data_IF_021074885751
#
_entry.id   IF_021074885751
#
_cell.length_a   1.000
_cell.length_b   1.000
_cell.length_c   1.000
_cell.angle_alpha   90.00
_cell.angle_beta   90.00
_cell.angle_gamma   90.00
#
_symmetry.space_group_name_H-M   'P 1'
#
loop_
_entity.id
_entity.type
_entity.pdbx_description
1 polymer ?
#
# COMPACT_ATOMS: atom_id res chain seq x y z
N UNK A 1 -19.36 -16.45 -11.68
CA UNK A 1 -18.85 -15.53 -11.03
C UNK A 1 -17.50 -15.74 -10.16
N UNK A 2 -16.87 -15.24 -10.07
CA UNK A 2 -15.68 -15.45 -9.60
C UNK A 2 -15.51 -14.90 -8.30
N UNK A 3 -15.81 -15.71 -7.44
CA UNK A 3 -15.62 -15.50 -5.39
C UNK A 3 -14.10 -14.87 -5.32
N UNK A 4 -14.81 -12.90 -5.29
CA UNK A 4 -13.44 -12.54 -4.78
C UNK A 4 -13.26 -12.78 -3.49
N UNK A 5 -14.09 -13.48 -2.45
CA UNK A 5 -13.85 -13.53 -1.19
C UNK A 5 -12.70 -14.67 -1.49
N UNK A 6 -13.36 -16.04 -1.94
CA UNK A 6 -12.33 -17.02 -2.19
C UNK A 6 -10.58 -16.49 -2.78
N UNK A 7 -10.85 -15.81 -3.73
CA UNK A 7 -9.73 -14.91 -4.08
C UNK A 7 -8.53 -13.98 -3.33
N UNK A 8 -9.41 -13.70 -2.49
CA UNK A 8 -8.85 -12.50 -1.55
C UNK A 8 -7.99 -13.10 0.01
N UNK A 9 -9.05 -14.17 -0.09
CA UNK A 9 -8.19 -15.80 1.04
C UNK A 9 -6.94 -16.22 0.71
N UNK A 10 -7.25 -16.56 -0.50
CA UNK A 10 -5.50 -17.43 -1.45
C UNK A 10 -4.88 -15.98 -1.17
N UNK A 11 -5.08 -15.07 -1.75
CA UNK A 11 -4.21 -13.77 -1.58
C UNK A 11 -3.25 -13.88 -0.09
N UNK A 12 -4.16 -13.39 0.57
CA UNK A 12 -3.68 -13.08 2.19
C UNK A 12 -2.53 -14.41 2.95
N UNK A 13 -2.89 -15.40 2.46
CA UNK A 13 -2.26 -16.86 2.24
C UNK A 13 -1.12 -16.72 1.93
N UNK A 14 -0.77 -16.29 0.29
CA UNK A 14 -0.02 -16.55 -0.34
C UNK A 14 0.97 -15.13 -0.07
N UNK A 15 0.37 -13.89 0.21
CA UNK A 15 1.60 -12.77 0.72
C UNK A 15 1.88 -12.95 1.88
N UNK A 16 1.20 -13.75 2.86
CA UNK A 16 2.01 -14.06 3.95
C UNK A 16 3.40 -15.26 4.32
N UNK A 17 2.88 -15.81 3.38
CA UNK A 17 4.36 -16.69 2.73
C UNK A 17 5.43 -15.60 2.01
N UNK A 18 5.45 -14.60 1.27
CA UNK A 18 5.62 -13.92 0.19
C UNK A 18 6.38 -12.97 1.17
N UNK A 19 5.57 -12.14 1.76
CA UNK A 19 6.20 -10.78 2.91
C UNK A 19 7.04 -11.56 4.16
N UNK A 20 6.95 -12.98 3.91
CA UNK A 20 6.94 -12.97 5.62
C UNK A 20 8.79 -14.28 5.27
N UNK A 21 8.38 -15.33 4.42
CA UNK A 21 9.19 -15.88 3.93
C UNK A 21 10.58 -14.88 4.22
N UNK A 22 10.71 -13.95 3.65
CA UNK A 22 12.06 -12.99 3.74
C UNK A 22 12.44 -12.52 5.06
N UNK A 23 11.64 -12.30 5.69
CA UNK A 23 11.65 -11.70 7.17
C UNK A 23 12.60 -12.40 8.51
N UNK A 24 12.13 -13.22 8.37
CA UNK A 24 13.01 -14.68 9.25
C UNK A 24 13.29 -15.47 8.66
N UNK A 25 14.36 -16.17 8.98
CA UNK A 25 15.08 -17.49 8.51
C UNK A 25 14.49 -18.20 10.19
N UNK A 26 13.69 -19.35 9.84
CA UNK A 26 13.68 -21.13 10.26
C UNK A 26 13.07 -20.46 11.58
N UNK A 27 11.81 -20.95 11.97
CA UNK A 27 10.77 -21.43 13.06
C UNK A 27 9.61 -22.16 12.76
N UNK A 28 9.33 -23.42 12.57
CA UNK A 28 8.45 -23.95 12.33
C UNK A 28 7.51 -24.05 13.36
N UNK A 29 6.32 -22.99 12.95
CA UNK A 29 4.74 -22.90 14.14
C UNK A 29 3.72 -23.65 13.41
N UNK A 30 3.60 -25.02 14.06
CA UNK A 30 2.33 -25.05 13.85
C UNK A 30 1.25 -24.49 14.18
N UNK A 31 -0.36 -25.26 13.43
CA UNK A 31 -1.45 -24.52 12.99
C UNK A 31 -2.19 -25.46 14.10
N UNK A 32 -2.88 -24.04 14.52
CA UNK A 32 -4.16 -24.28 16.14
C UNK A 32 -3.87 -24.05 17.05
N UNK A 33 -4.69 -22.55 17.15
CA UNK A 33 -5.61 -21.81 18.26
C UNK A 33 -6.35 -21.42 17.90
N UNK A 34 -7.65 -21.24 18.25
CA UNK A 34 -9.39 -20.59 18.08
C UNK A 34 -8.96 -19.25 19.12
N UNK A 35 -8.56 -18.25 18.64
CA UNK A 35 -8.22 -16.87 19.25
C UNK A 35 -10.18 -16.86 19.97
N UNK A 36 -9.79 -16.36 21.21
CA UNK A 36 -10.94 -16.16 21.88
C UNK A 36 -11.39 -14.63 21.58
N UNK A 37 -12.57 -14.56 21.47
CA UNK A 37 -13.34 -12.95 20.83
C UNK A 37 -12.79 -11.81 21.70
N UNK A 38 -11.76 -11.64 22.12
CA UNK A 38 -11.75 -10.26 22.31
C UNK A 38 -12.27 -9.35 21.69
N UNK A 39 -12.72 -7.68 22.09
CA UNK A 39 -13.15 -6.69 21.53
C UNK A 39 -12.02 -6.42 20.39
N UNK A 40 -11.60 -6.33 18.99
CA UNK A 40 -10.67 -5.63 18.44
C UNK A 40 -10.84 -3.79 18.67
N UNK A 41 -9.37 -3.57 19.16
CA UNK A 41 -9.28 -2.50 19.78
C UNK A 41 -8.00 -1.42 18.54
N UNK A 42 -9.60 -1.23 17.71
CA UNK A 42 -8.43 0.23 16.92
C UNK A 42 -8.24 0.94 17.32
N UNK A 43 -7.45 2.02 17.01
CA UNK A 43 -7.20 3.01 17.41
C UNK A 43 -7.27 4.76 16.52
N UNK A 44 -8.19 5.09 16.23
CA UNK A 44 -8.85 6.12 15.70
C UNK A 44 -8.17 7.81 15.88
N UNK A 45 -7.31 8.13 14.81
CA UNK A 45 -7.14 9.64 15.25
C UNK A 45 -7.40 10.71 14.02
N UNK A 46 -7.65 12.00 14.62
CA UNK A 46 -8.32 12.83 13.32
C UNK A 46 -7.32 13.47 13.26
N UNK A 47 -6.48 13.77 11.47
CA UNK A 47 -5.11 14.38 11.41
C UNK A 47 -5.76 15.68 10.56
N UNK A 48 -5.14 16.61 10.54
CA UNK A 48 -5.17 18.14 10.00
C UNK A 48 -3.91 17.87 9.48
N UNK A 49 -4.34 17.93 7.55
CA UNK A 49 -3.46 18.41 6.86
C UNK A 49 -3.16 19.23 5.76
N UNK A 50 -2.61 20.12 5.63
CA UNK A 50 -2.34 21.11 4.46
C UNK A 50 -2.55 20.35 3.22
N UNK A 51 -2.30 19.23 3.13
CA UNK A 51 -2.39 18.49 1.32
C UNK A 51 -3.79 17.54 1.54
N UNK A 52 -4.82 17.55 2.17
CA UNK A 52 -5.83 17.26 2.27
C UNK A 52 -6.96 18.08 2.23
N UNK A 53 -7.88 18.23 1.74
CA UNK A 53 -9.56 19.19 1.01
C UNK A 53 -9.74 19.35 3.30
N UNK A 54 -10.18 18.36 3.81
CA UNK A 54 -10.56 18.37 4.88
C UNK A 54 -9.72 17.71 6.06
N UNK A 55 -10.15 17.36 7.70
CA UNK A 55 -9.64 16.29 8.13
C UNK A 55 -9.76 14.80 7.54
N UNK A 56 -8.36 14.06 7.54
CA UNK A 56 -8.55 12.84 7.54
C UNK A 56 -8.77 12.02 8.61
N UNK A 57 -8.86 10.43 8.55
CA UNK A 57 -8.85 9.66 9.94
C UNK A 57 -7.26 8.53 9.67
N UNK A 58 -6.66 8.47 10.89
CA UNK A 58 -5.92 7.14 10.71
C UNK A 58 -5.94 6.04 11.23
N UNK A 59 -6.59 5.20 11.01
CA UNK A 59 -6.66 4.05 12.06
C UNK A 59 -5.40 2.86 12.01
N UNK A 60 -5.21 2.83 13.46
CA UNK A 60 -4.07 2.16 13.81
C UNK A 60 -4.40 0.44 14.71
N UNK A 61 -4.15 -0.58 14.24
CA UNK A 61 -4.27 -1.55 15.06
C UNK A 61 -2.28 -2.06 15.55
N UNK A 62 -2.48 -2.12 16.75
CA UNK A 62 -1.28 -2.80 17.78
C UNK A 62 -1.84 -4.29 18.05
N UNK A 63 0.06 -4.77 17.83
CA UNK A 63 -0.04 -6.69 18.36
C UNK A 63 -0.75 -6.46 19.83
N UNK A 64 -1.17 -7.28 20.32
CA UNK A 64 -2.00 -7.56 21.76
C UNK A 64 -0.78 -7.00 22.70
N UNK A 65 0.25 -7.48 22.78
CA UNK A 65 1.33 -7.75 23.69
C UNK A 65 1.61 -6.27 23.57
N UNK A 66 1.20 -4.90 23.09
CA UNK A 66 1.73 -3.78 22.95
C UNK A 66 2.72 -3.21 24.12
N UNK A 67 4.08 -2.67 23.62
CA UNK A 67 4.87 -2.93 24.93
C UNK A 67 5.84 -1.40 24.11
N UNK A 68 5.71 -0.22 25.31
CA UNK A 68 6.10 1.21 24.62
C UNK A 68 7.89 1.39 24.82
N UNK A 69 8.24 -0.04 25.29
CA UNK A 69 10.14 0.14 25.35
C UNK A 69 10.20 -0.66 24.17
N UNK A 70 9.54 -1.17 23.51
CA UNK A 70 10.07 -1.85 21.85
C UNK A 70 9.89 -0.64 21.09
N UNK A 71 10.26 -1.09 19.77
CA UNK A 71 10.21 -0.91 18.70
C UNK A 71 9.42 -1.82 17.89
N UNK A 72 8.90 -1.16 17.10
CA UNK A 72 7.68 -2.14 16.42
C UNK A 72 8.10 -1.11 14.83
N UNK A 73 8.38 -2.21 13.62
CA UNK A 73 7.90 -2.23 12.32
C UNK A 73 6.45 -1.63 11.91
N UNK A 74 6.50 -0.80 11.32
CA UNK A 74 4.92 0.20 10.88
C UNK A 74 4.70 -0.93 9.27
N UNK A 75 3.66 -1.47 9.15
CA UNK A 75 2.95 -1.77 7.99
C UNK A 75 1.59 -0.72 7.17
N UNK A 76 1.73 0.30 6.71
CA UNK A 76 0.95 0.72 6.16
C UNK A 76 0.31 0.02 4.70
N UNK A 77 -1.69 0.12 5.57
CA UNK A 77 -2.42 -0.25 4.85
C UNK A 77 -2.52 0.73 3.89
N UNK A 78 -3.13 0.78 2.70
CA UNK A 78 -3.41 1.50 1.49
C UNK A 78 -4.78 1.34 1.32
N UNK A 79 -5.32 2.65 1.45
CA UNK A 79 -6.95 2.27 1.27
C UNK A 79 -7.23 2.24 -0.69
N UNK A 80 -7.80 1.77 -1.15
CA UNK A 80 -8.92 1.79 -2.38
C UNK A 80 -9.45 3.31 -2.76
N UNK A 81 -10.28 3.72 -1.12
CA UNK A 81 -11.48 4.54 -1.91
C UNK A 81 -11.27 5.87 -0.85
N UNK A 82 -11.77 6.76 -0.75
CA UNK A 82 -11.82 8.00 0.23
C UNK A 82 -12.61 8.02 1.11
N UNK A 83 -12.26 8.71 2.21
CA UNK A 83 -12.71 8.85 3.76
C UNK A 83 -13.41 7.41 4.48
N UNK A 84 -12.20 6.45 4.41
CA UNK A 84 -12.45 5.12 5.19
C UNK A 84 -13.56 4.72 4.32
N UNK A 85 -14.20 4.58 2.98
CA UNK A 85 -15.07 3.83 2.56
C UNK A 85 -14.42 2.38 2.08
N UNK A 86 -15.34 1.40 2.81
CA UNK A 86 -14.52 -0.41 2.90
C UNK A 86 -15.50 -1.19 1.61
N UNK A 87 -15.61 -0.39 0.25
CA UNK A 87 -16.58 -0.79 -0.53
C UNK A 87 -15.86 -2.29 -1.22
N UNK A 88 -14.14 -2.48 -0.32
CA UNK A 88 -13.19 -3.44 -1.07
C UNK A 88 -12.94 -4.56 0.02
N UNK A 89 -13.54 -4.21 1.43
CA UNK A 89 -13.29 -4.87 2.46
C UNK A 89 -12.50 -3.63 3.33
N UNK A 90 -12.32 -4.33 4.49
CA UNK A 90 -11.27 -3.41 5.80
C UNK A 90 -9.93 -3.98 5.77
N UNK A 91 -9.21 -3.54 5.50
CA UNK A 91 -7.49 -4.37 5.60
C UNK A 91 -6.87 -4.13 6.55
N UNK A 92 -7.80 -3.33 7.46
CA UNK A 92 -7.16 -3.56 9.12
C UNK A 92 -8.03 -5.22 9.60
N UNK A 93 -8.91 -5.06 9.48
CA UNK A 93 -9.63 -6.64 9.79
C UNK A 93 -9.34 -8.00 9.43
N UNK A 94 -8.81 -7.39 7.55
CA UNK A 94 -7.81 -8.71 7.47
C UNK A 94 -6.56 -9.16 8.09
N UNK A 95 -6.19 -7.88 8.70
CA UNK A 95 -4.74 -8.10 8.89
C UNK A 95 -5.01 -8.60 10.58
N UNK A 96 -6.14 -8.65 10.87
CA UNK A 96 -6.39 -8.87 12.17
C UNK A 96 -6.83 -10.38 12.16
N UNK A 97 -7.90 -10.51 11.43
CA UNK A 97 -8.29 -11.95 11.10
C UNK A 97 -6.90 -12.84 10.95
N UNK A 98 -6.02 -12.64 10.15
CA UNK A 98 -4.83 -13.19 9.93
C UNK A 98 -3.90 -13.10 10.91
N UNK A 99 -4.32 -12.65 11.81
CA UNK A 99 -3.22 -12.31 12.91
C UNK A 99 -1.91 -12.13 13.07
N UNK A 100 -1.56 -10.89 11.47
CA UNK A 100 -0.78 -10.69 11.13
C UNK A 100 0.26 -9.79 12.48
N UNK A 101 -0.79 -7.97 12.79
CA UNK A 101 0.21 -7.73 13.74
C UNK A 101 0.75 -8.32 15.16
N UNK A 102 -0.02 -9.45 15.67
CA UNK A 102 0.68 -10.37 16.19
C UNK A 102 2.11 -11.08 16.05
N UNK A 103 1.69 -11.92 14.82
CA UNK A 103 2.81 -12.77 14.33
C UNK A 103 4.13 -11.98 14.02
N UNK A 104 3.95 -10.74 13.90
CA UNK A 104 4.70 -10.29 13.41
C UNK A 104 5.35 -8.70 14.17
N UNK A 105 4.83 -8.94 15.40
CA UNK A 105 4.98 -7.99 16.30
C UNK A 105 5.07 -6.44 15.29
N UNK A 106 3.98 -6.24 14.69
CA UNK A 106 3.80 -4.74 13.37
C UNK A 106 2.58 -3.79 13.81
N UNK A 107 3.15 -2.81 13.91
CA UNK A 107 2.25 -1.71 14.01
C UNK A 107 1.23 -1.87 12.78
N UNK A 108 0.33 -2.18 12.42
CA UNK A 108 -0.65 -1.83 11.17
C UNK A 108 -1.58 -0.36 11.20
N UNK A 109 -1.10 0.62 9.89
CA UNK A 109 -1.47 2.19 9.97
C UNK A 109 -2.17 2.09 8.56
N UNK A 110 -3.38 2.37 9.38
CA UNK A 110 -4.30 2.48 7.78
C UNK A 110 -5.11 4.15 7.52
N UNK A 111 -4.45 5.21 6.77
CA UNK A 111 -4.46 6.15 6.56
C UNK A 111 -6.09 6.47 5.68
N UNK A 112 -6.50 7.28 5.93
CA UNK A 112 -7.68 7.76 5.06
C UNK A 112 -7.22 9.36 3.89
N UNK A 113 -8.57 9.60 2.94
CA UNK A 113 -7.99 10.88 2.50
C UNK A 113 -9.46 11.55 1.67
N UNK A 114 -9.09 12.57 1.62
CA UNK A 114 -10.43 13.41 1.48
C UNK A 114 -10.94 13.05 -0.04
N UNK A 115 -9.98 12.55 -1.10
CA UNK A 115 -10.49 11.86 -2.29
C UNK A 115 -10.06 10.78 -2.98
N UNK A 116 -10.52 9.94 -3.93
CA UNK A 116 -9.93 8.92 -4.11
C UNK A 116 -8.45 8.46 -4.39
N UNK A 117 -7.87 8.45 -3.46
CA UNK A 117 -6.43 8.35 -3.33
C UNK A 117 -5.73 8.13 -4.81
N UNK A 118 -4.46 8.27 -5.33
CA UNK A 118 -3.67 7.86 -6.42
C UNK A 118 -2.59 7.73 -6.08
N UNK A 119 -2.04 8.20 -4.75
CA UNK A 119 -0.69 8.03 -3.95
C UNK A 119 0.55 9.17 -4.99
N UNK A 120 -0.65 10.30 -5.44
CA UNK A 120 0.17 11.07 -6.13
C UNK A 120 0.36 12.69 -5.56
N UNK A 121 0.71 13.66 -5.43
CA UNK A 121 0.45 14.71 -6.01
C UNK A 121 -0.12 15.76 -6.74
N UNK A 122 -1.04 16.17 -7.09
CA UNK A 122 -1.87 16.38 -8.11
C UNK A 122 -1.13 17.80 -8.01
N UNK A 123 -1.04 18.30 -9.34
CA UNK A 123 0.03 19.63 -10.02
C UNK A 123 -0.63 21.02 -9.58
N UNK A 124 -2.20 20.52 -9.85
CA UNK A 124 -2.94 21.46 -10.24
C UNK A 124 -3.79 22.01 -8.95
N UNK A 125 -3.98 21.05 -7.54
CA UNK A 125 -4.95 20.75 -6.92
C UNK A 125 -4.06 20.61 -5.42
N UNK A 126 -4.42 21.81 -4.66
CA UNK A 126 -3.22 21.83 -3.22
C UNK A 126 -4.16 20.69 -2.33
N UNK A 127 -5.13 20.50 -2.51
CA UNK A 127 -6.50 19.77 -1.61
C UNK A 127 -6.39 17.77 -2.22
N UNK A 128 -5.44 17.69 -2.84
CA UNK A 128 -5.19 16.04 -3.70
C UNK A 128 -3.76 16.10 -3.59
N UNK A 129 -2.95 16.51 -2.36
CA UNK A 129 -1.24 15.63 -2.69
C UNK A 129 -1.31 14.70 -1.46
N UNK A 130 -1.88 13.20 -2.00
CA UNK A 130 -1.94 12.23 -1.52
C UNK A 130 -0.66 11.96 -0.60
N UNK A 131 0.55 11.64 -1.83
CA UNK A 131 2.12 11.51 -1.23
C UNK A 131 2.42 12.27 -0.51
N UNK A 132 2.25 13.20 -0.36
CA UNK A 132 2.86 14.65 0.50
C UNK A 132 1.95 14.25 1.94
N UNK A 133 0.41 14.01 2.03
CA UNK A 133 -0.32 13.69 2.76
C UNK A 133 0.62 12.71 3.76
N UNK A 134 0.47 11.93 3.01
CA UNK A 134 1.37 10.34 3.53
C UNK A 134 3.01 10.28 4.24
N UNK A 135 3.29 10.80 3.11
CA UNK A 135 5.03 11.73 3.64
C UNK A 135 5.45 12.70 5.09
N UNK A 136 4.60 13.38 4.90
CA UNK A 136 4.42 14.82 5.58
C UNK A 136 3.66 14.84 6.96
N UNK A 137 2.30 14.12 6.62
CA UNK A 137 1.34 14.31 7.82
C UNK A 137 1.34 12.68 8.49
N UNK A 138 1.45 11.55 7.89
CA UNK A 138 0.89 10.41 8.66
C UNK A 138 2.07 9.52 8.94
N UNK A 139 3.10 9.32 7.88
CA UNK A 139 4.49 8.78 8.83
C UNK A 139 5.26 10.14 10.05
N UNK A 140 5.17 10.95 9.68
CA UNK A 140 5.42 11.75 10.99
C UNK A 140 4.50 11.61 12.53
N UNK A 141 3.20 11.75 11.99
CA UNK A 141 1.84 11.77 13.31
C UNK A 141 2.50 10.26 13.73
N UNK A 142 2.81 8.94 13.33
CA UNK A 142 3.42 7.66 13.86
C UNK A 142 4.53 7.49 14.64
N UNK A 143 5.28 8.60 14.26
CA UNK A 143 6.47 8.34 14.30
C UNK A 143 6.62 9.44 15.67
N UNK A 144 5.99 10.14 16.14
CA UNK A 144 5.96 11.01 17.48
C UNK A 144 4.83 10.49 18.34
N UNK A 145 4.37 9.29 18.21
CA UNK A 145 2.90 8.95 18.96
C UNK A 145 3.16 7.45 18.97
N UNK A 146 4.06 6.90 18.53
CA UNK A 146 4.15 4.93 18.42
C UNK A 146 5.56 4.72 18.65
N UNK A 147 5.97 3.97 19.64
CA UNK A 147 7.17 3.32 19.37
C UNK A 147 7.95 2.75 18.09
N UNK A 148 7.77 3.25 16.98
CA UNK A 148 7.95 2.61 15.36
C UNK A 148 9.34 2.98 15.47
N UNK A 149 9.75 1.68 14.54
CA UNK A 149 10.82 1.72 14.29
C UNK A 149 11.27 2.86 12.58
N UNK A 150 12.15 4.07 12.90
CA UNK A 150 12.09 5.27 11.97
C UNK A 150 13.23 5.05 10.30
N UNK A 151 14.02 3.69 10.92
CA UNK A 151 14.46 3.62 9.56
C UNK A 151 13.47 2.74 8.31
N UNK A 152 14.38 2.60 7.31
CA UNK A 152 13.53 2.08 5.93
C UNK A 152 13.23 0.61 6.55
N UNK A 153 13.60 0.24 7.02
CA UNK A 153 13.94 -1.82 7.07
C UNK A 153 12.38 -1.46 8.11
N UNK A 154 12.13 -0.40 8.78
CA UNK A 154 10.72 -0.60 9.54
C UNK A 154 9.69 0.17 8.91
N UNK A 155 9.31 0.19 7.60
CA UNK A 155 8.55 0.50 6.82
C UNK A 155 8.22 0.12 5.53
N UNK A 156 6.93 -1.15 5.54
CA UNK A 156 6.41 -1.87 4.81
C UNK A 156 5.21 -1.10 4.22
N UNK A 157 4.82 -0.91 3.20
CA UNK A 157 3.51 -0.66 2.11
C UNK A 157 2.74 -2.34 1.91
N UNK A 158 1.25 -2.24 1.89
CA UNK A 158 0.66 -3.28 1.79
C UNK A 158 -0.68 -2.47 0.47
N UNK A 159 -1.18 -3.06 -0.59
CA UNK A 159 -2.43 -2.49 -1.41
C UNK A 159 -2.86 -3.06 -2.57
N UNK A 160 -3.93 -2.72 -2.99
CA UNK A 160 -5.30 -3.65 -3.09
C UNK A 160 -5.23 -2.72 -4.91
N UNK A 161 -5.55 -3.39 -6.17
CA UNK A 161 -5.89 -2.56 -6.98
C UNK A 161 -5.35 -1.08 -7.18
N UNK A 162 -5.41 0.15 -7.12
CA UNK A 162 -5.28 1.21 -7.58
C UNK A 162 -4.60 1.71 -6.30
N UNK A 163 -4.82 1.33 -4.72
CA UNK A 163 -3.45 1.38 -3.95
C UNK A 163 -2.56 0.34 -3.96
N UNK A 164 -2.53 -0.50 -4.86
CA UNK A 164 -1.30 -1.51 -4.73
C UNK A 164 -0.67 -0.89 -5.72
N UNK A 165 -1.10 -0.39 -7.35
CA UNK A 165 -0.27 0.86 -7.57
C UNK A 165 0.57 1.62 -7.01
N UNK A 166 -0.30 2.64 -6.27
CA UNK A 166 0.41 3.33 -5.84
C UNK A 166 1.23 2.80 -4.43
N UNK A 167 1.65 1.76 -3.86
CA UNK A 167 2.32 1.38 -3.68
C UNK A 167 3.63 1.12 -3.91
N UNK A 168 3.18 0.36 -4.82
CA UNK A 168 4.31 0.55 -5.99
C UNK A 168 5.26 1.66 -6.51
N UNK A 169 4.22 2.74 -6.81
CA UNK A 169 4.94 3.82 -6.91
C UNK A 169 5.60 4.45 -6.09
N UNK A 170 5.07 4.63 -4.47
CA UNK A 170 5.43 5.26 -3.66
C UNK A 170 7.29 4.30 -2.95
N UNK A 171 7.21 3.14 -3.59
CA UNK A 171 8.68 2.35 -2.91
C UNK A 171 9.47 2.60 -4.42
N UNK A 172 8.90 3.27 -5.14
CA UNK A 172 10.13 3.75 -6.73
C UNK A 172 10.48 4.95 -6.44
N UNK A 173 9.82 5.78 -6.06
CA UNK A 173 9.93 7.26 -6.01
C UNK A 173 10.45 7.33 -4.31
N UNK A 174 10.71 6.50 -3.02
CA UNK A 174 10.93 6.23 -2.07
C UNK A 174 11.53 5.86 -1.85
N UNK A 175 12.71 4.97 -2.38
CA UNK A 175 13.38 3.84 -1.86
C UNK A 175 14.48 3.44 -1.06
N UNK A 176 14.89 4.85 -0.39
CA UNK A 176 15.08 4.75 1.16
C UNK A 176 14.18 4.77 2.11
N UNK A 177 13.31 5.47 2.03
CA UNK A 177 11.75 5.08 3.14
C UNK A 177 11.17 4.06 3.11
N UNK A 178 10.87 3.04 2.14
CA UNK A 178 10.17 1.80 2.27
C UNK A 178 10.99 0.75 2.15
N UNK A 179 10.94 -0.07 3.09
CA UNK A 179 11.15 -1.55 2.64
C UNK A 179 11.08 -2.19 1.82
N UNK A 180 10.04 -2.69 1.70
CA UNK A 180 9.20 -3.55 0.96
C UNK A 180 7.58 -3.20 0.71
N UNK A 181 7.28 -3.71 -0.35
CA UNK A 181 5.87 -3.53 -0.68
C UNK A 181 5.32 -4.95 -1.51
N UNK A 182 4.10 -4.52 -1.02
CA UNK A 182 3.42 -6.18 -1.34
C UNK A 182 2.01 -5.33 -2.14
N UNK A 183 2.00 -5.62 -3.56
CA UNK A 183 0.60 -5.30 -4.01
C UNK A 183 0.25 -6.08 -4.92
N UNK A 184 -1.35 -6.45 -4.87
CA UNK A 184 -2.26 -7.51 -5.15
C UNK A 184 -3.29 -6.66 -6.12
N UNK A 185 -3.27 -7.01 -7.29
CA UNK A 185 -4.28 -6.77 -8.43
C UNK A 185 -3.83 -5.26 -8.71
N UNK A 186 -2.14 -5.25 -8.59
CA UNK A 186 -2.33 -3.51 -8.78
C UNK A 186 -2.61 -2.85 -10.53
N UNK A 187 -3.64 -1.73 -10.29
CA UNK A 187 -4.02 -1.13 -11.06
C UNK A 187 -2.71 -0.28 -12.41
N UNK A 188 -2.21 -1.24 -12.91
CA UNK A 188 -0.90 -1.06 -13.76
C UNK A 188 -1.76 -0.76 -15.27
N UNK A 189 -2.22 -1.13 -15.27
CA UNK A 189 -3.11 -0.90 -17.22
C UNK A 189 -2.68 0.58 -17.59
N UNK A 190 -2.83 1.33 -16.52
CA UNK A 190 -2.50 3.09 -17.45
C UNK A 190 -1.38 3.36 -17.83
N UNK A 191 -0.34 2.53 -17.02
CA UNK A 191 0.89 2.69 -16.92
C UNK A 191 1.67 2.04 -18.05
N UNK A 192 1.25 1.29 -18.79
CA UNK A 192 1.66 0.21 -19.33
C UNK A 192 1.51 -0.06 -20.67
N UNK A 193 -0.02 0.64 -21.04
CA UNK A 193 -0.41 0.57 -23.03
C UNK A 193 0.13 1.71 -23.12
N UNK A 194 0.39 1.70 -24.25
CA UNK A 194 -0.06 3.48 -25.22
C UNK A 194 -0.52 4.53 -24.68
N UNK A 195 -0.20 5.65 -24.41
CA UNK A 195 -0.75 6.71 -23.78
C UNK A 195 -2.11 7.87 -24.78
N UNK A 196 -2.76 8.26 -24.84
CA UNK A 196 -4.02 8.86 -25.43
C UNK A 196 -5.01 7.50 -26.40
N UNK A 197 -5.10 6.12 -26.27
CA UNK A 197 -5.97 5.72 -27.00
C UNK A 197 -7.63 6.20 -26.07
N UNK A 198 -8.19 7.08 -26.73
CA UNK A 198 -9.34 7.25 -26.27
C UNK A 198 -9.76 8.82 -25.32
N UNK A 199 -10.88 9.64 -25.78
CA UNK A 199 -10.84 10.98 -25.10
C UNK A 199 -11.30 10.35 -23.57
N UNK A 200 -11.68 9.96 -23.15
CA UNK A 200 -11.77 9.13 -21.98
C UNK A 200 -10.59 8.66 -21.05
N UNK A 201 -9.68 8.52 -21.22
CA UNK A 201 -8.10 8.14 -20.48
C UNK A 201 -7.45 9.79 -20.31
N UNK A 202 -8.06 10.86 -21.61
CA UNK A 202 -7.23 12.37 -21.06
C UNK A 202 -8.13 13.19 -19.77
N UNK A 203 -9.46 13.03 -20.36
CA UNK A 203 -10.24 13.66 -19.07
C UNK A 203 -9.98 13.33 -17.53
N UNK A 204 -10.22 11.80 -17.64
CA UNK A 204 -9.41 11.23 -16.37
C UNK A 204 -8.00 11.20 -15.86
N UNK A 205 -7.36 11.13 -16.77
CA UNK A 205 -6.02 11.64 -16.07
C UNK A 205 -6.01 13.18 -16.03
N UNK A 206 -6.69 13.91 -16.40
CA UNK A 206 -6.51 15.30 -15.60
C UNK A 206 -7.03 15.43 -14.32
N UNK A 207 -8.55 14.79 -14.27
CA UNK A 207 -9.14 14.60 -12.73
C UNK A 207 -7.70 14.26 -12.11
N UNK A 208 -7.23 13.00 -12.05
CA UNK A 208 -6.63 12.23 -11.25
C UNK A 208 -5.19 13.06 -10.84
N UNK A 209 -4.72 13.76 -12.17
CA UNK A 209 -2.75 13.90 -11.73
C UNK A 209 -2.71 15.60 -12.27
N UNK A 210 -3.84 16.04 -12.68
CA UNK A 210 -3.50 17.26 -13.01
C UNK A 210 -3.70 17.48 -14.79
N UNK A 211 -2.25 17.14 -14.79
CA UNK A 211 -1.65 17.40 -16.33
C UNK A 211 -0.91 15.90 -16.58
N UNK A 212 -0.90 15.88 -17.84
CA UNK A 212 -0.17 14.81 -18.59
C UNK A 212 1.40 15.01 -18.49
N UNK A 213 1.95 15.99 -18.28
CA UNK A 213 3.49 15.88 -17.60
C UNK A 213 3.31 15.19 -16.27
N UNK A 214 2.44 15.99 -14.83
CA UNK A 214 2.27 14.93 -13.74
C UNK A 214 2.09 13.20 -14.00
N UNK A 215 1.16 13.01 -14.97
CA UNK A 215 1.24 11.41 -15.47
C UNK A 215 2.24 10.78 -15.41
N UNK A 216 2.85 11.90 -16.49
CA UNK A 216 4.18 10.93 -17.06
C UNK A 216 5.16 10.43 -15.97
N UNK A 217 5.41 11.78 -14.98
CA UNK A 217 6.21 12.01 -13.91
C UNK A 217 6.38 10.51 -12.80
N UNK A 218 4.55 10.15 -13.05
CA UNK A 218 4.14 9.13 -11.96
C UNK A 218 3.51 7.98 -12.48
N UNK A 219 3.97 7.82 -13.77
CA UNK A 219 3.89 6.82 -14.82
C UNK A 219 4.75 5.62 -13.95
N UNK A 220 4.41 4.18 -14.02
CA UNK A 220 5.18 3.59 -13.59
C UNK A 220 5.84 2.86 -14.20
N UNK A 221 5.98 2.73 -15.83
CA UNK A 221 6.53 2.31 -16.40
C UNK A 221 8.06 3.40 -16.48
N UNK A 222 7.74 4.39 -16.76
CA UNK A 222 8.88 5.97 -16.41
C UNK A 222 9.68 5.66 -15.34
N UNK A 223 9.21 5.28 -13.83
CA UNK A 223 9.45 5.44 -12.52
C UNK A 223 10.43 3.88 -12.70
N UNK A 224 10.20 2.79 -13.50
CA UNK A 224 11.13 1.10 -13.69
C UNK A 224 12.10 1.75 -14.28
N UNK A 225 11.95 2.34 -15.17
CA UNK A 225 13.24 2.71 -16.60
C UNK A 225 14.27 3.80 -15.35
N UNK A 226 13.79 4.63 -14.93
CA UNK A 226 14.57 5.48 -14.18
C UNK A 226 14.96 5.71 -13.03
N UNK A 227 14.15 4.60 -11.98
CA UNK A 227 14.30 4.64 -10.50
C UNK A 227 14.54 2.78 -10.30
N UNK A 228 14.38 2.30 -10.92
CA UNK A 228 14.12 0.45 -11.10
C UNK A 228 15.50 0.21 -9.90
N UNK A 229 16.47 0.75 -10.59
CA UNK A 229 17.82 0.09 -10.21
C UNK A 229 18.42 0.72 -8.68
N UNK A 230 17.65 1.78 -8.25
CA UNK A 230 17.42 2.12 -6.77
C UNK A 230 17.20 1.37 -5.69
N UNK A 231 15.95 0.17 -6.45
CA UNK A 231 15.81 -0.77 -5.22
C UNK A 231 17.19 -1.68 -4.86
N UNK A 232 18.35 -1.87 -5.65
CA UNK A 232 19.23 -2.93 -5.74
C UNK A 232 18.73 -4.11 -6.20
N UNK A 233 19.97 -5.28 -5.53
CA UNK A 233 19.41 -6.50 -6.02
C UNK A 233 18.42 -6.91 -5.11
N UNK A 234 18.06 -7.01 -4.30
CA UNK A 234 17.10 -7.57 -3.42
C UNK A 234 15.69 -7.34 -3.64
N UNK A 235 14.75 -8.61 -3.70
CA UNK A 235 13.54 -7.96 -3.90
C UNK A 235 12.89 -7.58 -2.52
N UNK A 236 12.32 -6.40 -2.96
CA UNK A 236 11.69 -5.16 -2.26
C UNK A 236 9.97 -5.29 -2.50
N UNK A 237 10.30 -5.90 -4.07
CA UNK A 237 8.58 -5.65 -4.57
C UNK A 237 7.78 -7.04 -4.91
N UNK A 238 6.85 -7.12 -4.02
CA UNK A 238 6.12 -8.55 -4.32
C UNK A 238 4.76 -8.14 -5.02
N UNK A 239 4.19 -9.15 -6.19
CA UNK A 239 2.75 -8.34 -6.37
C UNK A 239 2.39 -9.72 -7.22
N UNK A 240 1.08 -9.69 -6.78
CA UNK A 240 0.10 -10.69 -7.40
C UNK A 240 -0.88 -9.75 -8.26
N UNK A 241 -1.10 -10.98 -9.51
CA UNK A 241 -2.57 -10.50 -10.14
C UNK A 241 -3.33 -11.68 -10.32
N UNK A 242 -4.48 -11.73 -9.46
CA UNK A 242 -5.81 -12.46 -10.13
C UNK A 242 -6.04 -12.05 -11.18
N UNK A 243 -6.70 -13.09 -12.05
CA UNK A 243 -7.59 -13.28 -13.23
C UNK A 243 -7.96 -11.87 -14.05
N UNK A 244 -7.98 -12.20 -15.21
CA UNK A 244 -8.17 -11.49 -16.22
C UNK A 244 -7.55 -10.74 -17.42
N UNK A 245 -7.46 -11.38 -18.48
CA UNK A 245 -6.56 -11.04 -19.65
C UNK A 245 -5.80 -9.40 -19.32
N UNK A 246 -6.67 -9.00 -19.43
CA UNK A 246 -6.29 -6.57 -19.29
C UNK A 246 -5.46 -7.10 -17.81
N UNK A 247 -5.39 -7.83 -16.91
CA UNK A 247 -4.75 -7.33 -15.45
C UNK A 247 -2.95 -8.09 -15.85
N UNK A 248 -3.38 -9.78 -15.93
CA UNK A 248 -2.34 -10.20 -16.45
C UNK A 248 -1.62 -10.03 -17.66
N UNK A 249 -2.15 -9.39 -18.39
CA UNK A 249 -0.92 -8.86 -19.37
C UNK A 249 -0.58 -7.25 -19.03
N UNK A 250 -0.93 -6.31 -18.17
CA UNK A 250 -0.10 -5.29 -17.63
C UNK A 250 0.78 -6.13 -16.64
N UNK A 251 0.70 -6.95 -15.42
CA UNK A 251 1.25 -7.58 -14.33
C UNK A 251 2.52 -8.42 -15.44
N UNK A 252 2.40 -9.12 -16.16
CA UNK A 252 3.79 -9.39 -17.07
C UNK A 252 4.27 -8.56 -17.97
N UNK A 253 3.70 -7.68 -18.05
CA UNK A 253 4.72 -5.84 -18.71
C UNK A 253 5.19 -5.43 -17.83
N UNK A 254 4.72 -5.41 -16.19
CA UNK A 254 5.42 -4.52 -15.12
C UNK A 254 6.55 -5.69 -14.86
N UNK A 255 6.38 -7.35 -15.25
CA UNK A 255 7.54 -7.88 -14.62
C UNK A 255 8.43 -7.81 -15.76
N UNK A 256 8.00 -7.32 -16.79
CA UNK A 256 8.97 -7.36 -17.77
C UNK A 256 10.28 -6.38 -17.80
N UNK A 257 9.96 -5.07 -17.32
CA UNK A 257 10.47 -4.03 -17.15
C UNK A 257 11.46 -3.75 -15.74
N UNK A 258 10.89 -4.86 -14.76
CA UNK A 258 11.45 -5.09 -13.67
C UNK A 258 13.01 -6.48 -13.94
N UNK A 259 12.73 -6.82 -15.04
CA UNK A 259 14.12 -7.62 -14.90
C UNK A 259 15.16 -7.14 -16.08
N UNK A 260 14.62 -6.64 -16.42
CA UNK A 260 15.44 -5.36 -17.47
C UNK A 260 16.82 -4.57 -16.89
#
# INVERSE_FOLDING_TARGET
>A
MIDWHSCYELYLKISKLILIGNLFSCGDALFGQTAETGEIQIHVHSLKSPHQAHKTSLRILLPDDFDLSKRYPTLFVLPVHEDGLLKHGDGLMELHALNVHNQYEIICASPSFTSKPWYIDHDENPAKQDESHLMRTVIPFIEAHYPVRVDREGRYLIGFSKSGRGAVSLLLRHPKMFHKVAAWDPGVRIDMGPYGEGYELESRLHERFGSAANFQAYRLSNLLKTRGKDLGNKARLFYFNCDGVARTSGGAQLHALMVQ
#
